data_IF_062331006626
#
_entry.id   IF_062331006626
#
_cell.length_a   1.000
_cell.length_b   1.000
_cell.length_c   1.000
_cell.angle_alpha   90.00
_cell.angle_beta   90.00
_cell.angle_gamma   90.00
#
_symmetry.space_group_name_H-M   'P 1'
#
loop_
_entity.id
_entity.type
_entity.pdbx_description
1 polymer ?
#
# COMPACT_ATOMS: atom_id res chain seq x y z
N UNK A 1 35.71 31.93 -14.98
CA UNK A 1 35.87 31.20 -15.71
C UNK A 1 35.46 29.98 -14.66
N UNK A 2 34.66 29.31 -13.90
CA UNK A 2 34.60 28.24 -13.10
C UNK A 2 33.58 26.74 -14.60
N UNK A 3 34.51 26.30 -14.15
CA UNK A 3 34.95 24.34 -14.73
C UNK A 3 33.79 23.89 -14.14
N UNK A 4 32.97 23.92 -14.71
CA UNK A 4 31.25 22.94 -14.94
C UNK A 4 31.92 21.45 -15.55
N UNK A 5 32.89 20.98 -15.36
CA UNK A 5 32.93 19.23 -15.44
C UNK A 5 33.17 18.49 -14.78
N UNK A 6 32.00 18.27 -14.19
CA UNK A 6 32.09 16.58 -12.75
C UNK A 6 30.55 16.20 -12.26
N UNK A 7 29.46 16.70 -13.04
CA UNK A 7 28.53 15.57 -13.11
C UNK A 7 27.66 14.93 -13.56
N UNK A 8 28.02 13.34 -12.80
CA UNK A 8 27.00 12.47 -13.63
C UNK A 8 26.07 12.70 -14.45
N UNK A 9 25.77 12.60 -15.71
CA UNK A 9 24.16 12.63 -16.11
C UNK A 9 23.67 11.63 -15.60
N UNK A 10 22.42 11.63 -15.37
CA UNK A 10 21.30 10.23 -14.69
C UNK A 10 21.04 9.53 -16.33
N UNK A 11 21.72 8.38 -16.45
CA UNK A 11 21.34 7.83 -16.68
C UNK A 11 20.12 7.01 -16.93
N UNK A 12 18.93 7.40 -15.68
CA UNK A 12 17.84 6.68 -15.90
C UNK A 12 16.56 7.96 -15.52
N UNK A 13 15.67 6.99 -15.70
CA UNK A 13 14.41 7.90 -15.15
C UNK A 13 14.80 8.49 -13.35
N UNK A 14 14.37 10.11 -13.61
CA UNK A 14 13.94 10.41 -12.16
C UNK A 14 12.78 9.76 -11.29
N UNK A 15 13.10 9.81 -9.78
CA UNK A 15 12.05 9.01 -8.90
C UNK A 15 10.84 9.33 -9.08
N UNK A 16 10.52 10.70 -10.22
CA UNK A 16 9.26 11.42 -9.83
C UNK A 16 8.22 10.76 -11.41
N UNK A 17 9.38 10.82 -12.47
CA UNK A 17 8.94 9.40 -13.32
C UNK A 17 8.42 8.69 -13.88
N UNK A 18 9.58 8.21 -12.82
CA UNK A 18 9.72 6.40 -12.42
C UNK A 18 7.94 6.21 -11.80
N UNK A 19 7.72 6.59 -10.57
CA UNK A 19 6.31 6.59 -10.45
C UNK A 19 4.81 6.92 -11.31
N UNK A 20 5.63 8.03 -11.96
CA UNK A 20 4.30 8.32 -13.17
C UNK A 20 4.28 7.33 -13.52
N UNK A 21 5.12 6.58 -14.33
CA UNK A 21 5.26 5.24 -15.28
C UNK A 21 4.57 4.24 -14.63
N UNK A 22 4.45 4.31 -13.25
CA UNK A 22 4.00 3.24 -12.41
C UNK A 22 2.63 3.45 -12.49
N UNK A 23 2.16 4.49 -11.95
CA UNK A 23 1.06 4.79 -12.42
C UNK A 23 0.18 5.06 -13.37
N UNK A 24 0.74 4.91 -14.67
CA UNK A 24 0.05 4.30 -16.00
C UNK A 24 0.02 3.09 -16.28
N UNK A 25 0.84 2.26 -16.05
CA UNK A 25 1.26 1.13 -16.39
C UNK A 25 0.32 0.08 -15.81
N UNK A 26 -0.34 0.81 -14.59
CA UNK A 26 -1.82 0.03 -14.09
C UNK A 26 -2.66 -0.03 -14.98
N UNK A 27 -2.92 1.21 -15.19
CA UNK A 27 -4.22 1.79 -15.76
C UNK A 27 -4.40 0.92 -17.45
N UNK A 28 -3.17 0.94 -17.87
CA UNK A 28 -2.93 0.55 -19.10
C UNK A 28 -2.94 -0.98 -19.58
N UNK A 29 -2.15 -1.66 -18.44
CA UNK A 29 -2.58 -3.11 -17.98
C UNK A 29 -4.14 -3.19 -17.80
N UNK A 30 -4.34 -2.87 -17.24
CA UNK A 30 -6.21 -3.75 -16.74
C UNK A 30 -6.90 -3.24 -18.15
N UNK A 31 -6.39 -1.73 -18.96
CA UNK A 31 -7.36 -1.56 -20.08
C UNK A 31 -6.88 -2.96 -21.32
N UNK A 32 -5.86 -3.07 -21.36
CA UNK A 32 -5.23 -4.55 -22.36
C UNK A 32 -5.75 -5.99 -21.84
N UNK A 33 -5.72 -5.82 -20.56
CA UNK A 33 -6.92 -7.32 -20.39
C UNK A 33 -8.48 -7.49 -20.32
N UNK A 34 -8.88 -5.86 -20.60
CA UNK A 34 -10.36 -5.82 -20.76
C UNK A 34 -11.05 -5.94 -21.79
N UNK A 35 -12.17 -6.82 -21.67
CA UNK A 35 -12.74 -7.44 -23.05
C UNK A 35 -14.05 -6.63 -22.81
N UNK A 36 -14.60 -6.13 -21.67
CA UNK A 36 -15.96 -5.25 -21.82
C UNK A 36 -15.54 -3.96 -22.06
N UNK A 37 -16.82 -3.59 -23.23
CA UNK A 37 -16.19 -2.60 -23.91
C UNK A 37 -17.06 -1.32 -23.50
N UNK A 38 -17.38 -1.38 -22.41
CA UNK A 38 -18.25 0.22 -21.28
C UNK A 38 -17.09 0.50 -20.79
N UNK A 39 -16.03 -0.88 -19.70
CA UNK A 39 -15.25 -0.77 -18.98
C UNK A 39 -13.92 -0.41 -19.95
N UNK A 40 -13.47 -0.97 -20.60
CA UNK A 40 -12.45 -0.66 -21.86
C UNK A 40 -12.56 0.81 -22.07
N UNK A 41 -13.85 1.71 -22.66
CA UNK A 41 -13.72 2.76 -23.05
C UNK A 41 -13.72 3.75 -21.54
N UNK A 42 -13.94 3.13 -20.18
CA UNK A 42 -14.29 4.20 -19.13
C UNK A 42 -12.51 4.12 -18.76
N UNK A 43 -11.64 3.07 -18.83
CA UNK A 43 -10.06 2.95 -18.96
C UNK A 43 -9.71 3.51 -20.06
N UNK A 44 -10.19 3.67 -21.13
CA UNK A 44 -9.18 4.60 -21.80
C UNK A 44 -9.21 6.11 -21.52
N UNK A 45 -10.64 6.51 -21.08
CA UNK A 45 -10.75 8.33 -20.60
C UNK A 45 -10.18 8.51 -19.49
N UNK A 46 -9.82 7.19 -18.21
CA UNK A 46 -8.78 7.36 -17.22
C UNK A 46 -7.89 7.94 -17.60
N UNK A 47 -7.09 6.70 -18.83
CA UNK A 47 -5.84 6.48 -19.21
C UNK A 47 -5.24 7.98 -19.85
N UNK A 48 -6.61 8.21 -20.37
CA UNK A 48 -6.36 9.65 -21.20
C UNK A 48 -6.20 10.90 -20.42
N UNK A 49 -6.96 11.18 -18.99
CA UNK A 49 -7.06 12.18 -18.23
C UNK A 49 -5.43 12.46 -17.72
N UNK A 50 -5.11 10.86 -17.21
CA UNK A 50 -4.40 10.64 -16.14
C UNK A 50 -2.73 11.29 -16.70
N UNK A 51 -2.66 10.67 -18.35
CA UNK A 51 -1.50 11.13 -19.37
C UNK A 51 -1.43 12.39 -19.16
N UNK A 52 -2.60 13.32 -19.46
CA UNK A 52 -2.43 14.84 -19.62
C UNK A 52 -2.29 15.41 -18.41
N UNK A 53 -2.42 14.89 -17.33
CA UNK A 53 -2.28 15.84 -15.78
C UNK A 53 -0.76 15.56 -15.63
N UNK A 54 -0.24 14.01 -16.06
CA UNK A 54 1.09 13.85 -15.23
C UNK A 54 1.88 13.99 -16.52
N UNK A 55 1.55 14.80 -17.69
CA UNK A 55 2.67 15.94 -18.88
C UNK A 55 2.90 17.36 -18.26
N UNK A 56 1.63 17.54 -17.75
CA UNK A 56 1.72 18.97 -17.08
C UNK A 56 2.42 19.43 -16.01
N UNK A 57 2.68 18.34 -14.94
CA UNK A 57 3.80 17.75 -14.14
C UNK A 57 4.69 17.71 -14.09
N UNK A 58 5.28 16.41 -14.85
CA UNK A 58 6.08 15.49 -15.17
C UNK A 58 6.99 15.97 -16.53
N UNK A 59 8.45 15.82 -16.48
CA UNK A 59 8.71 16.14 -17.88
C UNK A 59 9.53 14.55 -17.93
N UNK A 60 8.14 13.82 -18.97
CA UNK A 60 8.90 12.68 -19.67
C UNK A 60 9.58 13.01 -20.35
N UNK A 61 11.10 12.05 -20.50
CA UNK A 61 11.84 12.08 -21.10
C UNK A 61 12.11 11.00 -21.73
N UNK A 62 11.79 9.92 -21.33
CA UNK A 62 12.05 8.17 -21.35
C UNK A 62 10.79 7.52 -21.19
N UNK A 63 10.26 6.24 -22.35
CA UNK A 63 9.71 5.29 -21.48
C UNK A 63 10.01 3.72 -21.43
N UNK A 64 10.39 3.42 -20.09
CA UNK A 64 10.66 1.95 -19.91
C UNK A 64 10.16 1.31 -21.09
N UNK A 65 11.09 0.29 -21.58
CA UNK A 65 10.85 -0.79 -21.73
C UNK A 65 9.84 -1.70 -21.94
N UNK A 66 9.79 -2.58 -20.64
CA UNK A 66 8.50 -2.79 -20.09
C UNK A 66 7.51 -2.32 -20.67
N UNK A 67 7.33 -1.47 -20.71
CA UNK A 67 5.94 -0.46 -20.55
C UNK A 67 5.23 0.10 -22.30
N UNK A 68 6.62 0.23 -23.05
CA UNK A 68 6.68 0.45 -24.63
C UNK A 68 5.84 -0.80 -25.60
N UNK A 69 5.23 -2.07 -25.06
CA UNK A 69 4.85 -3.06 -25.49
C UNK A 69 3.82 -2.69 -25.01
N UNK A 70 2.75 -2.13 -24.42
CA UNK A 70 1.49 -2.23 -24.43
C UNK A 70 0.96 -0.58 -25.01
N UNK A 71 0.34 -0.86 -26.10
CA UNK A 71 -0.27 -0.51 -27.40
C UNK A 71 -1.02 0.49 -26.67
N UNK A 72 -1.87 0.72 -25.90
CA UNK A 72 -2.39 2.08 -25.45
C UNK A 72 -1.11 3.26 -24.69
N UNK A 73 -0.36 3.24 -24.12
CA UNK A 73 0.61 4.04 -23.61
C UNK A 73 1.82 4.42 -24.88
N UNK A 74 2.10 3.39 -25.97
CA UNK A 74 3.11 4.02 -26.80
C UNK A 74 2.07 4.68 -27.48
N UNK A 75 1.15 5.00 -27.83
CA UNK A 75 -0.10 5.55 -28.46
C UNK A 75 0.05 7.13 -27.94
N UNK A 76 0.13 7.05 -26.53
CA UNK A 76 0.73 7.98 -25.92
C UNK A 76 1.95 9.14 -25.70
N UNK A 77 2.50 8.38 -25.92
CA UNK A 77 4.54 8.83 -26.15
C UNK A 77 5.12 8.50 -27.39
N UNK A 78 4.49 8.47 -28.73
CA UNK A 78 4.68 7.80 -29.60
C UNK A 78 6.58 8.21 -30.38
N UNK A 79 6.72 9.61 -29.83
CA UNK A 79 8.13 10.29 -29.85
C UNK A 79 9.02 9.57 -28.65
N UNK A 80 8.52 9.40 -27.33
CA UNK A 80 9.59 9.12 -26.29
C UNK A 80 10.65 7.97 -26.60
N UNK A 81 11.80 8.07 -26.68
CA UNK A 81 12.77 7.49 -26.42
C UNK A 81 12.59 6.12 -25.80
N UNK A 82 12.87 4.79 -26.18
CA UNK A 82 12.56 3.63 -24.91
C UNK A 82 13.87 3.58 -24.41
N UNK A 83 13.75 4.09 -22.70
CA UNK A 83 14.79 3.36 -22.13
C UNK A 83 14.63 1.75 -21.72
N UNK A 84 15.75 1.49 -21.73
CA UNK A 84 16.17 -0.20 -21.16
C UNK A 84 16.30 0.05 -19.69
N UNK A 85 14.96 -0.57 -18.92
CA UNK A 85 14.73 -0.04 -17.55
C UNK A 85 14.95 -1.77 -16.54
N UNK A 86 15.09 -2.96 -17.92
CA UNK A 86 16.00 -3.69 -17.32
C UNK A 86 17.48 -3.24 -16.56
N UNK A 87 17.79 -3.76 -15.46
CA UNK A 87 18.89 -3.33 -14.60
C UNK A 87 19.71 -3.07 -15.85
N UNK A 88 20.90 -2.54 -15.89
CA UNK A 88 22.09 -2.31 -16.26
C UNK A 88 22.86 -3.74 -16.50
N UNK A 89 22.88 -3.61 -18.23
CA UNK A 89 23.45 -5.01 -18.87
C UNK A 89 25.18 -5.61 -18.25
N UNK A 90 25.13 -4.74 -17.07
CA UNK A 90 26.74 -5.44 -16.74
C UNK A 90 26.65 -6.13 -15.47
N UNK A 91 25.51 -6.29 -14.65
CA UNK A 91 25.09 -7.14 -13.99
C UNK A 91 24.80 -8.56 -13.90
N UNK A 92 23.72 -8.59 -15.29
CA UNK A 92 22.77 -9.78 -16.18
C UNK A 92 22.60 -10.36 -17.29
N UNK A 93 23.75 -9.54 -17.60
CA UNK A 93 24.27 -10.05 -19.20
C UNK A 93 26.09 -11.18 -18.95
N UNK A 94 26.23 -11.36 -17.99
CA UNK A 94 26.88 -12.16 -17.58
C UNK A 94 26.72 -13.61 -16.53
N UNK A 95 25.88 -13.40 -16.33
CA UNK A 95 25.05 -14.45 -16.15
C UNK A 95 24.65 -15.43 -16.95
N UNK A 96 25.59 -16.33 -17.53
CA UNK A 96 25.56 -17.57 -17.86
C UNK A 96 24.13 -17.90 -16.56
N UNK A 97 23.70 -18.69 -16.76
CA UNK A 97 22.47 -18.82 -15.70
C UNK A 97 23.30 -19.98 -15.31
N UNK A 98 23.65 -19.82 -14.01
CA UNK A 98 24.18 -21.22 -13.54
C UNK A 98 23.63 -21.90 -12.76
N UNK A 99 23.30 -23.11 -13.62
CA UNK A 99 22.60 -23.62 -13.57
C UNK A 99 23.02 -25.11 -12.37
N UNK A 100 23.66 -25.10 -12.34
CA UNK A 100 24.57 -25.74 -11.44
C UNK A 100 25.48 -25.62 -10.45
N UNK A 101 25.32 -26.11 -9.28
CA UNK A 101 26.25 -25.86 -8.19
C UNK A 101 27.86 -25.49 -8.43
N UNK A 102 28.20 -25.05 -7.78
CA UNK A 102 29.53 -24.76 -8.21
C UNK A 102 30.27 -25.38 -7.29
N UNK A 103 31.59 -26.09 -8.05
CA UNK A 103 32.40 -27.36 -6.74
C UNK A 103 33.21 -26.26 -6.54
N UNK A 104 34.08 -26.46 -5.35
CA UNK A 104 34.39 -25.51 -4.71
C UNK A 104 35.80 -26.22 -3.88
N UNK A 105 37.24 -25.73 -3.95
CA UNK A 105 38.25 -26.68 -3.42
C UNK A 105 37.70 -26.89 -1.60
N UNK A 106 38.14 -27.15 -0.66
CA UNK A 106 38.01 -27.42 0.51
C UNK A 106 38.90 -25.96 1.28
N UNK A 107 40.07 -25.33 0.18
CA UNK A 107 40.06 -24.36 0.90
C UNK A 107 39.20 -23.03 0.37
N UNK A 108 38.59 -22.52 -0.46
CA UNK A 108 37.83 -21.63 -1.11
C UNK A 108 36.55 -21.99 -0.33
N UNK A 109 35.98 -23.42 -0.12
CA UNK A 109 34.80 -23.62 1.10
C UNK A 109 35.06 -22.68 2.68
N UNK A 110 36.36 -23.29 2.61
CA UNK A 110 36.58 -22.67 4.41
C UNK A 110 36.46 -21.26 4.27
N UNK A 111 37.45 -20.41 2.55
CA UNK A 111 37.36 -18.77 2.82
C UNK A 111 35.78 -18.36 2.74
N UNK A 112 35.13 -18.65 2.07
CA UNK A 112 33.65 -18.07 2.15
C UNK A 112 33.31 -18.37 2.83
N UNK A 113 33.00 -19.44 3.54
CA UNK A 113 32.39 -19.65 5.54
C UNK A 113 32.98 -18.69 5.96
N UNK A 114 34.46 -18.21 6.16
CA UNK A 114 34.73 -17.47 7.06
C UNK A 114 34.13 -15.51 6.46
N UNK A 115 33.85 -15.32 5.22
CA UNK A 115 33.70 -14.19 4.60
C UNK A 115 31.92 -14.06 4.81
N UNK A 116 31.20 -15.26 5.17
CA UNK A 116 29.90 -15.15 5.15
C UNK A 116 29.78 -15.00 6.69
N UNK A 117 30.46 -15.49 7.37
CA UNK A 117 30.49 -14.81 8.96
C UNK A 117 30.83 -13.60 9.16
N UNK A 118 31.94 -13.34 8.77
CA UNK A 118 32.57 -11.56 8.64
C UNK A 118 31.37 -11.24 8.15
N UNK A 119 30.53 -11.02 7.03
CA UNK A 119 29.53 -10.39 6.23
C UNK A 119 28.45 -10.14 7.61
N UNK A 120 27.97 -11.59 8.00
CA UNK A 120 26.78 -11.61 8.66
C UNK A 120 27.01 -11.20 10.47
N UNK A 121 28.10 -10.87 11.22
CA UNK A 121 28.70 -10.27 12.28
C UNK A 121 28.78 -8.43 12.13
N UNK A 122 28.91 -8.33 10.71
CA UNK A 122 29.00 -6.39 10.28
C UNK A 122 27.57 -6.08 10.18
N UNK A 123 26.59 -7.45 9.64
CA UNK A 123 25.15 -6.78 9.26
C UNK A 123 24.51 -6.78 10.62
N UNK A 124 24.85 -7.53 11.90
CA UNK A 124 24.22 -7.73 13.22
C UNK A 124 24.79 -6.16 13.85
N UNK A 125 25.74 -5.40 13.28
CA UNK A 125 26.57 -4.15 13.80
C UNK A 125 25.68 -3.01 13.14
N UNK A 126 24.78 -3.42 12.07
CA UNK A 126 24.08 -2.46 11.41
C UNK A 126 25.37 -2.01 10.06
N UNK A 127 26.49 -2.44 9.95
CA UNK A 127 27.16 -1.89 9.16
C UNK A 127 27.34 -2.84 7.63
N UNK A 128 26.03 -2.03 7.11
CA UNK A 128 25.19 -2.49 5.86
C UNK A 128 26.62 -2.61 4.92
N UNK A 129 27.47 -1.00 4.47
CA UNK A 129 27.95 -1.08 3.51
C UNK A 129 29.17 -2.32 3.52
N UNK A 130 29.91 -2.57 4.68
CA UNK A 130 31.46 -3.63 4.88
C UNK A 130 30.69 -5.13 4.75
N UNK A 131 29.23 -5.38 5.06
CA UNK A 131 28.61 -6.58 4.81
C UNK A 131 28.64 -6.71 3.44
N UNK A 132 28.09 -5.32 2.47
CA UNK A 132 28.14 -5.21 0.90
C UNK A 132 29.09 -5.47 0.21
N UNK A 133 30.23 -4.82 0.62
CA UNK A 133 31.85 -5.40 0.07
C UNK A 133 31.96 -6.63 0.21
N UNK A 134 32.14 -7.36 1.69
CA UNK A 134 32.44 -8.56 2.04
C UNK A 134 31.47 -9.93 0.99
N UNK A 135 30.60 -9.19 0.94
CA UNK A 135 29.29 -10.45 0.28
C UNK A 135 29.43 -10.38 -1.21
N UNK A 136 29.87 -9.08 -1.64
CA UNK A 136 29.80 -8.62 -3.54
C UNK A 136 31.76 -9.57 -4.02
N UNK A 137 32.48 -9.91 -2.66
CA UNK A 137 33.96 -10.40 -2.74
C UNK A 137 33.72 -12.04 -2.33
N UNK A 138 32.52 -12.42 -1.91
CA UNK A 138 32.48 -13.91 -1.70
C UNK A 138 31.54 -13.89 -3.06
N UNK A 139 30.17 -13.71 -3.33
CA UNK A 139 29.81 -13.62 -5.08
C UNK A 139 30.86 -13.55 -5.87
N UNK A 140 32.03 -12.97 -6.15
CA UNK A 140 32.81 -12.70 -6.99
C UNK A 140 33.55 -14.12 -6.97
N UNK A 141 34.34 -14.79 -5.61
CA UNK A 141 34.97 -15.89 -5.69
C UNK A 141 33.82 -17.06 -5.89
N UNK A 142 32.50 -17.24 -5.85
CA UNK A 142 31.50 -18.05 -5.91
C UNK A 142 30.32 -17.96 -6.37
N UNK A 143 29.83 -17.16 -7.52
CA UNK A 143 28.81 -17.25 -8.18
C UNK A 143 27.48 -17.91 -8.18
N UNK A 144 28.10 -19.20 -8.22
CA UNK A 144 27.03 -20.38 -7.81
C UNK A 144 27.43 -21.23 -6.84
N UNK A 145 27.17 -20.85 -5.46
CA UNK A 145 27.33 -21.02 -4.42
C UNK A 145 25.85 -20.45 -3.70
N UNK A 146 25.09 -21.32 -3.59
CA UNK A 146 23.98 -21.21 -2.94
C UNK A 146 23.56 -20.36 -1.40
N UNK A 147 25.10 -20.82 -0.88
CA UNK A 147 24.62 -20.36 0.50
C UNK A 147 25.74 -19.00 0.38
N UNK A 148 26.12 -18.45 -0.26
CA UNK A 148 26.79 -17.25 -0.74
C UNK A 148 25.62 -16.25 -1.61
N UNK A 149 24.72 -17.09 -2.21
CA UNK A 149 23.26 -16.24 -2.33
C UNK A 149 22.49 -16.02 -1.55
N UNK A 150 22.52 -16.49 -0.54
CA UNK A 150 21.35 -16.64 0.68
C UNK A 150 21.99 -15.61 1.34
N UNK A 151 23.31 -15.70 1.52
CA UNK A 151 23.60 -14.61 2.89
C UNK A 151 23.14 -13.29 1.61
N UNK A 152 23.33 -13.10 0.04
CA UNK A 152 22.95 -11.93 -0.56
C UNK A 152 21.73 -11.44 -0.38
N UNK A 153 20.98 -12.62 -0.77
CA UNK A 153 19.37 -12.61 -0.25
C UNK A 153 19.31 -11.78 0.96
N UNK A 154 19.58 -12.26 2.32
CA UNK A 154 19.76 -12.00 3.71
C UNK A 154 19.68 -10.46 3.48
N UNK A 155 21.10 -10.10 3.10
CA UNK A 155 21.66 -8.60 3.37
C UNK A 155 20.37 -7.64 2.44
N UNK A 156 19.78 -7.84 1.30
CA UNK A 156 18.58 -7.26 0.53
C UNK A 156 17.70 -6.89 1.89
N UNK A 157 16.98 -8.55 2.18
CA UNK A 157 15.87 -8.59 3.01
C UNK A 157 16.25 -7.32 4.43
N UNK A 158 17.15 -7.93 4.92
CA UNK A 158 17.62 -6.81 6.04
C UNK A 158 17.65 -4.91 5.72
N UNK A 159 17.96 -4.31 4.43
CA UNK A 159 17.98 -3.61 4.29
C UNK A 159 16.29 -2.90 3.40
N UNK A 160 15.21 -4.20 3.89
CA UNK A 160 13.72 -3.43 3.70
C UNK A 160 14.17 -4.28 1.59
N UNK A 161 14.56 -4.01 0.62
CA UNK A 161 14.84 -4.72 -0.44
C UNK A 161 14.01 -6.08 -0.44
N UNK A 162 12.50 -6.09 -0.48
CA UNK A 162 12.32 -7.49 -0.76
C UNK A 162 12.24 -8.16 -1.42
N UNK A 163 12.13 -7.67 -2.46
CA UNK A 163 12.12 -7.43 -4.21
C UNK A 163 13.41 -8.29 -5.01
N UNK A 164 14.59 -7.64 -4.43
CA UNK A 164 15.77 -8.21 -4.84
C UNK A 164 16.19 -9.26 -4.23
N UNK A 165 15.53 -9.26 -2.66
CA UNK A 165 16.04 -10.55 -1.99
C UNK A 165 14.96 -11.81 -2.35
N UNK A 166 13.89 -11.51 -3.05
CA UNK A 166 13.03 -12.78 -3.57
C UNK A 166 13.89 -13.33 -5.00
N UNK A 167 14.37 -12.60 -5.66
CA UNK A 167 14.93 -12.73 -7.08
C UNK A 167 16.43 -13.66 -6.44
N UNK A 168 17.23 -13.43 -5.79
CA UNK A 168 18.31 -13.92 -4.93
C UNK A 168 17.96 -15.40 -4.64
N UNK A 169 17.06 -15.13 -3.73
CA UNK A 169 16.36 -16.57 -3.11
C UNK A 169 16.22 -17.53 -4.50
N UNK A 170 15.60 -17.19 -5.24
CA UNK A 170 14.88 -18.05 -6.58
C UNK A 170 16.20 -18.42 -7.04
N UNK A 171 17.13 -17.46 -6.90
CA UNK A 171 18.55 -18.29 -7.76
C UNK A 171 18.90 -19.67 -6.73
N UNK A 172 19.27 -18.98 -5.36
CA UNK A 172 19.79 -19.83 -4.34
C UNK A 172 19.15 -21.02 -4.57
N UNK A 173 17.66 -21.65 -4.87
CA UNK A 173 16.37 -21.77 -4.35
C UNK A 173 16.94 -23.29 -5.48
N UNK A 174 17.12 -22.33 -7.11
CA UNK A 174 17.03 -23.38 -8.18
C UNK A 174 18.46 -24.40 -7.72
N UNK A 175 19.89 -23.82 -7.40
CA UNK A 175 20.91 -24.46 -7.23
C UNK A 175 21.04 -25.38 -5.89
N UNK A 176 20.04 -24.97 -4.93
CA UNK A 176 20.18 -25.97 -3.42
C UNK A 176 18.63 -26.51 -2.97
N UNK A 177 17.65 -26.99 -3.81
CA UNK A 177 16.19 -27.20 -4.10
C UNK A 177 16.22 -28.06 -2.83
N UNK A 178 16.77 -29.08 -2.10
CA UNK A 178 17.18 -29.52 -1.08
C UNK A 178 17.31 -28.50 0.53
N UNK A 179 18.07 -27.57 0.38
CA UNK A 179 17.83 -26.09 1.02
C UNK A 179 16.55 -25.93 1.90
N UNK A 180 16.37 -26.11 2.84
CA UNK A 180 14.99 -26.16 3.64
C UNK A 180 14.97 -24.33 4.44
N UNK A 181 16.64 -23.88 4.69
CA UNK A 181 16.16 -22.60 5.34
C UNK A 181 16.07 -21.46 3.69
N UNK A 182 16.89 -21.69 2.63
CA UNK A 182 16.49 -20.78 1.50
C UNK A 182 15.10 -20.75 1.26
N UNK A 183 14.32 -22.20 1.12
CA UNK A 183 13.15 -22.26 0.53
C UNK A 183 12.25 -21.88 1.65
N UNK A 184 12.66 -21.64 3.05
CA UNK A 184 11.61 -20.54 3.81
C UNK A 184 12.14 -19.10 3.58
N UNK A 185 13.38 -18.69 3.70
CA UNK A 185 13.45 -16.91 3.05
C UNK A 185 12.91 -16.60 1.79
N UNK A 186 13.11 -17.08 1.02
CA UNK A 186 12.08 -17.41 -0.24
C UNK A 186 10.79 -17.32 -0.37
N UNK A 187 10.13 -18.35 0.09
CA UNK A 187 8.58 -18.08 0.81
C UNK A 187 8.59 -16.73 1.30
N UNK A 188 8.81 -16.79 2.29
CA UNK A 188 8.69 -15.34 2.98
C UNK A 188 9.21 -14.02 2.76
N UNK A 189 9.74 -13.74 1.72
CA UNK A 189 9.64 -13.07 0.73
C UNK A 189 8.97 -12.54 -0.11
N UNK A 190 8.46 -13.87 -0.53
CA UNK A 190 7.25 -13.93 -2.18
C UNK A 190 6.08 -13.57 -1.08
N UNK A 191 5.80 -14.20 0.33
CA UNK A 191 4.34 -13.71 0.75
C UNK A 191 4.22 -12.46 1.53
N UNK A 192 5.84 -11.61 1.90
CA UNK A 192 5.83 -10.04 2.25
C UNK A 192 5.47 -8.93 1.18
N UNK A 193 6.68 -9.73 -0.24
CA UNK A 193 6.11 -9.15 -1.78
C UNK A 193 4.58 -8.92 -1.92
N UNK A 194 4.16 -10.59 -2.18
CA UNK A 194 2.92 -10.46 -2.18
C UNK A 194 1.91 -10.03 -1.11
N UNK A 195 2.25 -9.43 0.02
CA UNK A 195 1.30 -9.03 1.18
C UNK A 195 1.51 -7.37 0.60
N UNK A 196 2.58 -6.90 0.56
CA UNK A 196 2.73 -5.38 0.05
C UNK A 196 1.60 -4.81 -0.82
N UNK A 197 2.13 -5.68 -1.98
CA UNK A 197 1.03 -5.60 -3.54
C UNK A 197 -0.69 -6.10 -3.05
N UNK A 198 -1.12 -7.11 -1.92
CA UNK A 198 -2.50 -7.15 -1.52
C UNK A 198 -2.90 -5.54 -1.01
N UNK A 199 -1.69 -5.48 -0.05
CA UNK A 199 -2.60 -3.72 0.63
C UNK A 199 -2.25 -2.82 -0.07
N UNK A 200 -1.29 -2.45 -0.64
CA UNK A 200 -1.43 -1.61 -1.63
C UNK A 200 -2.79 -1.82 -2.69
N UNK A 201 -3.36 -2.68 -2.99
CA UNK A 201 -4.62 -3.07 -3.95
C UNK A 201 -5.70 -2.86 -2.98
N UNK A 202 -5.57 -3.23 -1.73
CA UNK A 202 -6.45 -3.30 -0.62
C UNK A 202 -7.21 -2.15 -0.30
N UNK A 203 -5.82 -0.88 -0.15
CA UNK A 203 -5.79 0.55 0.21
C UNK A 203 -6.59 1.41 -1.18
N UNK A 204 -6.07 0.61 -2.66
CA UNK A 204 -6.71 1.05 -3.52
C UNK A 204 -8.37 0.46 -4.50
N UNK A 205 -8.46 -1.01 -3.33
CA UNK A 205 -9.84 -1.56 -3.74
C UNK A 205 -10.60 -0.90 -2.40
N UNK A 206 -10.18 -0.30 -1.38
CA UNK A 206 -11.36 -0.11 -0.19
C UNK A 206 -12.02 1.25 -0.34
N UNK A 207 -12.91 1.31 -2.13
CA UNK A 207 -14.06 0.97 -1.92
C UNK A 207 -14.39 1.09 -3.58
N UNK A 208 -14.97 -0.55 -3.35
CA UNK A 208 -15.98 -0.63 -4.35
C UNK A 208 -17.13 0.36 -4.24
N UNK A 209 -18.24 0.58 -5.17
CA UNK A 209 -19.38 1.71 -5.02
C UNK A 209 -20.08 0.99 -3.66
N UNK A 210 -20.32 -0.46 -3.25
CA UNK A 210 -20.56 -0.94 -2.09
C UNK A 210 -20.16 -1.50 -1.22
N UNK A 211 -19.13 -1.64 -1.11
CA UNK A 211 -18.12 -1.06 0.38
C UNK A 211 -18.22 0.32 0.93
N UNK A 212 -18.36 1.03 0.13
CA UNK A 212 -18.51 2.73 0.25
C UNK A 212 -19.82 2.91 0.76
N UNK A 213 -20.56 2.22 0.12
CA UNK A 213 -22.15 2.27 0.49
C UNK A 213 -22.47 1.47 1.90
N UNK A 214 -21.78 0.59 2.13
CA UNK A 214 -21.83 -0.44 2.98
C UNK A 214 -21.24 0.71 4.48
N UNK A 215 -20.22 1.56 4.12
CA UNK A 215 -19.30 1.83 5.45
C UNK A 215 -19.56 3.15 5.30
N UNK A 216 -20.67 3.63 4.67
CA UNK A 216 -21.71 5.44 4.75
C UNK A 216 -22.42 4.48 5.43
N UNK A 217 -23.01 4.05 4.96
CA UNK A 217 -24.53 3.57 6.36
C UNK A 217 -24.14 3.11 7.40
N UNK A 218 -23.07 2.29 7.79
CA UNK A 218 -22.16 1.78 9.34
C UNK A 218 -22.08 3.31 9.92
N UNK A 219 -21.38 4.59 9.36
CA UNK A 219 -21.10 5.24 9.50
C UNK A 219 -21.99 6.74 10.52
N UNK A 220 -23.56 6.50 9.40
CA UNK A 220 -24.34 6.85 10.02
C UNK A 220 -24.92 6.26 11.09
N UNK A 221 -24.97 5.02 11.43
CA UNK A 221 -25.47 4.58 12.44
C UNK A 221 -24.54 4.48 13.78
N UNK A 222 -22.95 4.55 13.59
CA UNK A 222 -22.26 5.07 14.47
C UNK A 222 -22.07 6.41 15.20
N UNK A 223 -22.17 7.07 14.09
CA UNK A 223 -22.63 8.78 14.38
C UNK A 223 -24.08 8.80 15.06
N UNK A 224 -25.02 8.08 15.15
CA UNK A 224 -26.52 7.80 16.47
C UNK A 224 -25.96 7.75 17.25
N UNK A 225 -25.10 6.85 17.51
CA UNK A 225 -24.79 6.80 19.24
C UNK A 225 -23.83 7.29 20.13
N UNK A 226 -22.40 7.70 19.00
CA UNK A 226 -21.43 8.57 19.63
C UNK A 226 -20.61 9.63 18.24
N UNK A 227 -21.23 10.77 18.85
CA UNK A 227 -20.71 11.76 18.14
C UNK A 227 -19.43 11.60 17.13
N UNK A 228 -18.72 11.98 16.44
CA UNK A 228 -17.24 11.24 15.58
C UNK A 228 -17.15 10.35 15.21
N UNK A 229 -17.52 8.96 15.70
CA UNK A 229 -17.34 7.98 15.65
C UNK A 229 -17.31 7.55 13.84
N UNK A 230 -18.35 8.25 13.29
CA UNK A 230 -18.45 7.74 11.66
C UNK A 230 -18.17 8.63 11.18
N UNK A 231 -17.29 9.91 11.63
CA UNK A 231 -16.30 10.56 10.68
C UNK A 231 -15.24 9.49 10.90
N UNK A 232 -14.18 9.08 11.92
CA UNK A 232 -13.50 8.28 12.13
C UNK A 232 -13.35 6.84 11.04
N UNK A 233 -14.90 6.33 10.89
CA UNK A 233 -14.86 4.93 10.05
C UNK A 233 -14.74 5.38 8.90
N UNK A 234 -14.91 6.73 8.58
CA UNK A 234 -14.62 7.61 7.00
C UNK A 234 -13.53 7.75 6.82
N UNK A 235 -12.54 7.95 8.09
CA UNK A 235 -11.30 8.03 7.60
C UNK A 235 -10.46 9.53 7.92
N UNK A 236 -12.12 10.57 8.41
CA UNK A 236 -11.54 11.78 8.99
C UNK A 236 -11.57 11.99 10.13
N UNK A 237 -10.46 10.93 10.68
CA UNK A 237 -10.12 11.22 12.34
C UNK A 237 -9.78 12.39 13.26
N UNK A 238 -8.88 13.73 13.00
CA UNK A 238 -9.24 14.55 12.80
C UNK A 238 -10.81 15.05 13.45
N UNK A 239 -11.71 15.05 12.25
CA UNK A 239 -12.66 15.86 12.86
C UNK A 239 -13.73 15.10 13.65
N UNK A 240 -13.37 13.88 13.53
CA UNK A 240 -14.00 12.86 14.26
C UNK A 240 -14.18 12.81 15.70
N UNK A 241 -12.43 13.15 16.38
CA UNK A 241 -12.30 13.10 17.35
C UNK A 241 -12.41 14.15 18.15
N UNK A 242 -12.36 15.51 17.15
CA UNK A 242 -13.13 16.93 17.66
C UNK A 242 -14.34 17.29 18.68
N UNK A 243 -15.55 16.53 17.25
CA UNK A 243 -16.81 16.01 17.17
C UNK A 243 -16.98 15.17 19.04
N UNK A 244 -16.15 14.07 19.34
CA UNK A 244 -16.47 13.58 20.11
C UNK A 244 -15.72 14.43 21.22
N UNK A 245 -14.71 14.90 21.46
CA UNK A 245 -14.12 15.71 22.44
C UNK A 245 -15.27 17.01 22.87
N UNK A 246 -15.87 17.54 22.10
CA UNK A 246 -16.71 18.44 22.32
C UNK A 246 -17.98 17.88 22.69
N UNK A 247 -18.18 16.65 22.55
CA UNK A 247 -19.54 16.26 23.03
C UNK A 247 -19.02 16.19 24.33
N UNK A 248 -18.35 15.14 24.87
CA UNK A 248 -17.94 14.39 25.95
C UNK A 248 -17.27 16.14 27.11
N UNK A 249 -16.95 16.66 26.50
CA UNK A 249 -16.71 18.06 27.33
C UNK A 249 -17.80 18.56 27.57
N UNK A 250 -18.70 18.47 26.49
CA UNK A 250 -20.73 19.36 27.21
C UNK A 250 -21.42 18.65 28.11
N UNK A 251 -21.38 17.39 28.41
CA UNK A 251 -21.71 16.33 29.45
C UNK A 251 -20.66 16.96 30.67
N UNK A 252 -19.38 16.68 30.43
CA UNK A 252 -18.28 17.13 32.17
C UNK A 252 -19.35 18.64 32.21
N UNK A 253 -19.32 19.35 31.57
CA UNK A 253 -20.12 21.09 31.75
C UNK A 253 -21.25 20.62 32.35
N UNK A 254 -22.06 19.93 32.18
CA UNK A 254 -23.39 19.65 32.84
C UNK A 254 -23.20 18.71 34.49
N UNK A 255 -22.24 18.01 34.07
CA UNK A 255 -22.19 16.83 35.51
C UNK A 255 -21.53 18.50 36.35
N UNK A 256 -20.34 18.93 36.14
CA UNK A 256 -19.88 20.08 36.74
C UNK A 256 -20.86 20.96 37.27
N UNK A 257 -21.82 21.66 35.86
CA UNK A 257 -22.47 22.55 36.37
C UNK A 257 -23.93 21.88 37.54
N UNK A 258 -24.41 20.83 37.25
CA UNK A 258 -25.43 19.73 38.33
C UNK A 258 -26.23 19.63 37.05
N UNK A 259 -26.56 18.35 36.92
CA UNK A 259 -27.57 17.71 36.00
C UNK A 259 -28.99 18.40 36.97
N UNK A 260 -29.58 18.45 38.08
CA UNK A 260 -30.13 18.64 38.79
C UNK A 260 -30.70 20.16 38.66
N UNK A 261 -29.87 21.03 38.06
CA UNK A 261 -30.30 22.45 37.63
C UNK A 261 -31.61 21.91 36.10
N UNK A 262 -31.08 21.02 35.39
CA UNK A 262 -32.28 20.67 34.08
C UNK A 262 -33.64 19.89 34.58
N UNK A 263 -33.49 19.11 35.39
CA UNK A 263 -34.28 18.42 36.53
C UNK A 263 -35.42 19.22 37.17
N UNK A 264 -34.66 20.30 37.77
CA UNK A 264 -35.34 21.49 38.69
C UNK A 264 -36.22 22.45 37.50
N UNK A 265 -35.27 23.13 36.05
CA UNK A 265 -36.81 23.85 35.37
C UNK A 265 -37.30 22.62 34.54
N UNK A 266 -37.55 21.59 34.53
CA UNK A 266 -38.46 20.85 34.08
C UNK A 266 -39.57 20.25 34.88
N UNK A 267 -39.43 20.96 36.38
CA UNK A 267 -39.89 21.01 37.34
C UNK A 267 -40.39 18.78 37.73
N UNK A 268 -39.47 17.95 37.67
CA UNK A 268 -38.86 16.98 37.64
C UNK A 268 -38.16 16.93 39.23
N UNK A 269 -38.28 17.93 39.69
CA UNK A 269 -37.32 18.20 41.02
C UNK A 269 -37.97 19.45 41.59
N UNK A 270 -38.74 19.15 42.87
CA UNK A 270 -39.14 19.93 43.46
C UNK A 270 -38.20 20.29 44.92
N UNK A 271 -37.73 21.32 45.24
CA UNK A 271 -36.91 21.87 46.52
C UNK A 271 -37.72 22.77 47.10
N UNK A 272 -37.63 22.71 48.49
CA UNK A 272 -38.71 23.54 49.34
C UNK A 272 -38.00 25.16 49.21
N UNK A 273 -36.71 24.84 49.31
CA UNK A 273 -36.00 26.18 49.29
C UNK A 273 -35.75 26.49 47.35
N UNK A 274 -36.51 27.50 47.29
CA UNK A 274 -36.10 28.04 45.60
C UNK A 274 -34.87 28.80 45.33
N UNK A 275 -33.73 27.90 44.60
CA UNK A 275 -32.38 28.55 44.74
C UNK A 275 -32.74 28.43 42.87
N UNK A 276 -32.53 29.66 42.49
CA UNK A 276 -32.34 30.01 40.90
C UNK A 276 -32.02 29.19 40.21
N UNK A 277 -32.49 28.68 39.37
CA UNK A 277 -32.29 27.49 38.24
C UNK A 277 -30.55 28.15 37.20
N UNK A 278 -29.80 27.33 37.01
CA UNK A 278 -28.54 27.47 36.53
C UNK A 278 -28.84 27.64 35.07
N UNK A 279 -28.64 28.31 34.43
CA UNK A 279 -28.84 28.51 32.84
C UNK A 279 -27.93 27.80 31.94
N UNK A 280 -26.46 27.78 32.77
CA UNK A 280 -25.45 27.18 32.23
C UNK A 280 -25.28 26.00 31.57
N UNK A 281 -26.21 25.00 32.39
CA UNK A 281 -26.22 23.45 32.22
C UNK A 281 -27.05 23.51 30.88
N UNK A 282 -27.87 24.51 30.49
CA UNK A 282 -28.91 24.24 29.28
C UNK A 282 -28.12 24.74 28.21
N UNK A 283 -26.85 25.77 28.33
CA UNK A 283 -25.71 25.91 27.34
C UNK A 283 -24.80 24.42 26.76
N UNK A 284 -24.24 24.36 28.43
CA UNK A 284 -23.73 22.55 28.52
C UNK A 284 -24.51 21.82 27.45
N UNK A 285 -25.89 21.49 27.28
CA UNK A 285 -26.66 20.59 27.15
C UNK A 285 -26.92 21.02 26.06
N UNK A 286 -27.02 21.73 25.27
CA UNK A 286 -27.31 22.26 23.86
C UNK A 286 -26.05 22.64 23.19
N UNK A 287 -24.64 22.55 23.66
CA UNK A 287 -23.49 22.48 22.78
C UNK A 287 -23.60 20.63 22.60
N UNK A 288 -23.84 19.64 23.45
CA UNK A 288 -23.72 18.44 23.54
C UNK A 288 -24.31 18.44 22.24
N UNK A 289 -26.04 18.62 22.10
CA UNK A 289 -26.86 18.35 20.67
C UNK A 289 -26.10 19.35 19.54
N UNK A 290 -25.93 20.08 19.54
CA UNK A 290 -25.14 20.92 18.28
C UNK A 290 -23.86 19.62 17.65
N UNK A 291 -23.14 19.44 19.12
CA UNK A 291 -22.05 18.25 18.18
C UNK A 291 -22.72 17.03 17.71
N UNK A 292 -24.03 16.46 18.42
CA UNK A 292 -24.49 15.43 18.18
C UNK A 292 -25.49 15.72 16.87
N UNK A 293 -26.12 16.53 16.25
CA UNK A 293 -26.44 16.69 15.28
C UNK A 293 -25.96 17.21 14.26
N UNK A 294 -24.37 17.73 14.41
CA UNK A 294 -23.48 17.90 13.26
C UNK A 294 -22.82 16.76 12.68
N UNK A 295 -22.77 15.96 13.88
CA UNK A 295 -22.00 14.45 13.53
C UNK A 295 -23.22 13.88 12.63
N UNK A 296 -24.26 13.78 12.85
CA UNK A 296 -24.97 13.01 11.97
C UNK A 296 -25.74 13.66 11.04
N UNK A 297 -25.62 14.68 10.82
CA UNK A 297 -26.22 15.28 9.32
C UNK A 297 -24.89 15.24 8.77
N UNK A 298 -23.43 15.72 8.88
CA UNK A 298 -22.47 15.49 8.43
C UNK A 298 -21.98 14.50 7.42
N UNK A 299 -22.21 12.88 8.19
CA UNK A 299 -22.38 11.79 7.75
C UNK A 299 -23.37 11.05 7.04
N UNK A 300 -24.76 12.09 7.60
CA UNK A 300 -25.72 11.67 6.59
C UNK A 300 -25.92 12.74 4.82
N UNK A 301 -25.32 13.65 4.84
CA UNK A 301 -24.77 14.39 3.52
C UNK A 301 -23.86 13.74 2.98
N UNK A 302 -23.08 12.95 3.35
CA UNK A 302 -21.69 12.22 2.91
C UNK A 302 -22.41 10.98 2.03
N UNK A 303 -23.08 10.02 2.98
CA UNK A 303 -24.43 8.75 2.79
C UNK A 303 -24.93 8.98 1.64
N UNK A 304 -25.63 10.01 1.35
CA UNK A 304 -26.57 10.64 0.05
C UNK A 304 -25.76 11.08 -0.83
N UNK A 305 -24.47 11.15 -1.02
CA UNK A 305 -23.28 11.84 -2.37
C UNK A 305 -22.78 10.29 -2.75
N UNK A 306 -22.38 9.33 -2.09
CA UNK A 306 -22.35 7.81 -2.25
C UNK A 306 -23.17 7.58 -3.44
N UNK A 307 -22.50 7.17 -4.93
CA UNK A 307 -23.17 6.82 -6.20
C UNK A 307 -23.84 5.50 -5.91
N UNK A 308 -25.55 5.08 -6.13
CA UNK A 308 -25.73 3.90 -5.97
C UNK A 308 -25.28 2.37 -6.88
N UNK A 309 -24.32 1.82 -5.71
CA UNK A 309 -24.04 0.71 -6.59
C UNK A 309 -25.07 -0.20 -7.46
N UNK A 310 -24.78 -0.24 -8.68
CA UNK A 310 -25.42 -1.33 -9.28
C UNK A 310 -25.91 -2.82 -8.46
N UNK A 311 -26.82 -3.38 -8.55
CA UNK A 311 -27.28 -4.44 -7.82
C UNK A 311 -26.29 -5.68 -8.54
N UNK A 312 -25.46 -6.13 -8.14
CA UNK A 312 -24.59 -7.44 -8.53
C UNK A 312 -26.01 -8.39 -9.29
N UNK A 313 -26.01 -8.53 -10.50
CA UNK A 313 -27.50 -9.52 -11.33
C UNK A 313 -26.88 -10.89 -10.68
N UNK A 314 -28.11 -11.65 -10.37
CA UNK A 314 -27.83 -12.82 -9.61
C UNK A 314 -26.72 -13.32 -10.34
N UNK A 315 -25.74 -14.33 -9.97
CA UNK A 315 -25.20 -15.32 -10.59
C UNK A 315 -26.06 -16.24 -10.45
N UNK A 316 -26.25 -16.90 -11.63
CA UNK A 316 -27.09 -18.18 -12.18
C UNK A 316 -25.94 -19.23 -11.53
N UNK A 317 -26.38 -19.98 -10.78
CA UNK A 317 -25.87 -21.10 -10.04
C UNK A 317 -25.87 -21.99 -10.83
N UNK A 318 -25.31 -23.09 -11.96
CA UNK A 318 -25.35 -23.96 -12.79
C UNK A 318 -26.35 -24.82 -11.78
N UNK A 319 -27.34 -25.47 -12.06
CA UNK A 319 -28.02 -26.41 -11.50
C UNK A 319 -27.07 -27.68 -11.40
N UNK A 320 -26.87 -28.45 -10.23
CA UNK A 320 -26.35 -29.46 -9.96
C UNK A 320 -26.30 -30.89 -11.30
N UNK A 321 -25.51 -31.61 -11.83
CA UNK A 321 -25.73 -32.07 -12.58
C UNK A 321 -26.96 -33.49 -11.69
N UNK A 322 -28.22 -33.70 -11.80
CA UNK A 322 -28.99 -34.57 -10.89
C UNK A 322 -29.06 -35.92 -11.61
N UNK A 323 -28.27 -35.87 -13.59
CA UNK A 323 -28.44 -36.98 -14.22
C UNK A 323 -26.90 -37.51 -14.51
N UNK A 324 -26.19 -37.44 -13.75
CA UNK A 324 -25.13 -38.12 -14.22
C UNK A 324 -24.85 -39.76 -13.67
N UNK A 325 -24.68 -40.77 -14.12
CA UNK A 325 -24.66 -42.30 -13.62
C UNK A 325 -23.35 -42.22 -12.66
N UNK A 326 -23.78 -42.97 -11.66
CA UNK A 326 -22.04 -43.17 -10.49
C UNK A 326 -21.71 -43.89 -11.08
N UNK A 327 -20.08 -43.86 -11.49
CA UNK A 327 -19.39 -44.87 -11.81
C UNK A 327 -18.95 -45.10 -10.73
#
# INVERSE_FOLDING_TARGET
>A
MEDERGRPEPTGLSETELAAWQELALVARRLDGEQDAEIASALQGALASKVEKLQKSVGFTQIPASLSLLPHLRKHFPDLPVYDDAPPATEEANAEEITEPQELTPEQRSQIDNMLRQANVAQLRGNYNESEEILQAALALAPGCADVLEAVGDHYAARGNLRKAREVYQRAKKLDPENISIEKKYANAVFQVGNAAIMADTLRIGGSAFEQQASARAAVYYSLFIPGSGQITLGEVGKGIVLLLGWLGSWIGVFVVGFDNILRALGLLRDEASQPVNMLAFLFLASAALFHLSAVFDVSARAKAVPKAKRRESIEHPKPPVDLPYE
#
